data_IF_660658499852
#
_entry.id   IF_660658499852
#
_cell.length_a   1.000
_cell.length_b   1.000
_cell.length_c   1.000
_cell.angle_alpha   90.00
_cell.angle_beta   90.00
_cell.angle_gamma   90.00
#
_symmetry.space_group_name_H-M   'P 1'
#
loop_
_entity.id
_entity.type
_entity.pdbx_description
1 polymer ?
#
# COMPACT_ATOMS: atom_id res chain seq x y z
N UNK A 1 -13.83 -7.67 9.06
CA UNK A 1 -13.00 -9.16 8.44
C UNK A 1 -12.52 -9.88 8.48
N UNK A 2 -12.26 -11.21 8.23
CA UNK A 2 -11.01 -12.10 8.58
C UNK A 2 -10.45 -12.40 7.63
N UNK A 3 -9.65 -12.06 7.19
CA UNK A 3 -8.75 -12.31 5.61
C UNK A 3 -7.63 -13.51 6.07
N UNK A 4 -7.07 -13.69 5.01
CA UNK A 4 -5.69 -14.71 4.43
C UNK A 4 -5.14 -13.78 3.63
N UNK A 5 -3.81 -13.55 4.01
CA UNK A 5 -3.18 -12.83 3.31
C UNK A 5 -1.51 -12.98 2.82
N UNK A 6 -1.21 -12.99 1.44
CA UNK A 6 0.17 -13.16 1.13
C UNK A 6 1.17 -12.32 1.45
N UNK A 7 2.25 -12.39 1.91
CA UNK A 7 3.28 -11.74 1.48
C UNK A 7 3.22 -10.40 0.77
N UNK A 8 3.72 -9.57 1.25
CA UNK A 8 4.00 -7.90 0.74
C UNK A 8 4.61 -7.89 -0.44
N UNK A 9 4.31 -7.31 -1.54
CA UNK A 9 5.42 -7.63 -2.74
C UNK A 9 5.67 -5.96 -3.14
N UNK A 10 6.55 -5.53 -3.10
CA UNK A 10 7.63 -4.27 -3.72
C UNK A 10 7.69 -4.25 -4.93
N UNK A 11 6.71 -3.66 -5.99
CA UNK A 11 6.73 -3.26 -7.42
C UNK A 11 7.75 -2.82 -7.93
N UNK A 12 7.56 -1.37 -6.95
CA UNK A 12 8.68 -0.45 -7.22
C UNK A 12 8.77 0.69 -5.64
N UNK A 13 9.91 1.20 -5.33
CA UNK A 13 10.13 2.05 -4.60
C UNK A 13 11.70 2.82 -5.16
N UNK A 14 11.44 3.78 -5.61
CA UNK A 14 12.45 4.86 -6.17
C UNK A 14 12.32 5.91 -4.60
N UNK A 15 14.14 6.22 -4.81
CA UNK A 15 14.66 7.23 -3.50
C UNK A 15 14.99 8.32 -4.56
N UNK A 16 15.01 9.28 -4.63
CA UNK A 16 15.23 10.65 -5.32
C UNK A 16 15.75 11.75 -4.09
N UNK A 17 17.03 12.01 -4.86
CA UNK A 17 17.01 13.75 -3.67
C UNK A 17 16.46 14.74 -4.81
N UNK A 18 15.84 15.46 -3.89
CA UNK A 18 15.43 17.00 -4.63
C UNK A 18 15.79 17.82 -3.80
N UNK A 19 15.30 19.31 -4.33
CA UNK A 19 15.78 20.48 -3.65
C UNK A 19 15.35 20.85 -2.30
N UNK A 20 15.69 21.19 -1.14
CA UNK A 20 14.70 21.13 -0.12
C UNK A 20 13.37 22.26 0.12
N UNK A 21 13.70 22.64 -1.20
CA UNK A 21 12.49 23.35 -1.25
C UNK A 21 11.25 23.39 -1.89
N UNK A 22 10.87 22.36 -2.73
CA UNK A 22 9.68 21.55 -3.05
C UNK A 22 8.69 21.21 -2.06
N UNK A 23 7.61 21.64 -2.79
CA UNK A 23 6.37 21.82 -1.86
C UNK A 23 6.22 19.96 -1.41
N UNK A 24 5.81 20.18 0.05
CA UNK A 24 5.39 18.57 0.79
C UNK A 24 4.22 17.95 -0.56
N UNK A 25 4.43 17.02 -0.25
CA UNK A 25 3.47 15.96 -0.81
C UNK A 25 3.46 14.90 -0.84
N UNK A 26 2.38 14.33 0.07
CA UNK A 26 1.74 13.14 0.32
C UNK A 26 0.82 12.29 0.13
N UNK A 27 0.92 11.50 -1.27
CA UNK A 27 -0.12 11.29 -2.34
C UNK A 27 0.42 9.77 -1.86
N UNK A 28 -0.47 8.76 -1.33
CA UNK A 28 -0.56 7.52 -1.23
C UNK A 28 -2.10 6.95 -1.20
N UNK A 29 -2.50 6.51 -2.74
CA UNK A 29 -4.22 5.98 -2.89
C UNK A 29 -4.28 4.24 -2.73
N UNK A 30 -5.14 3.54 -1.82
CA UNK A 30 -5.26 2.56 -1.60
C UNK A 30 -6.64 1.96 -2.78
N UNK A 31 -6.38 0.93 -3.65
CA UNK A 31 -7.58 0.72 -4.01
C UNK A 31 -7.01 -0.97 -3.85
N UNK A 32 -8.27 -1.86 -4.32
CA UNK A 32 -8.70 -3.27 -4.44
C UNK A 32 -9.01 -3.51 -5.67
N UNK A 33 -8.26 -4.23 -6.22
CA UNK A 33 -8.50 -4.58 -7.79
C UNK A 33 -8.68 -6.17 -7.79
N UNK A 34 -9.57 -6.47 -8.59
CA UNK A 34 -9.76 -8.06 -9.15
C UNK A 34 -8.86 -8.82 -9.55
N UNK A 35 -8.65 -9.53 -9.00
CA UNK A 35 -7.81 -10.52 -10.25
C UNK A 35 -8.29 -11.13 -11.07
N UNK A 36 -7.86 -11.09 -12.44
CA UNK A 36 -8.02 -12.04 -13.24
C UNK A 36 -8.43 -13.48 -13.38
N UNK A 37 -9.60 -14.11 -13.66
CA UNK A 37 -9.95 -15.28 -13.75
C UNK A 37 -8.99 -16.36 -14.30
N UNK A 38 -8.35 -15.93 -15.32
CA UNK A 38 -7.10 -16.57 -15.71
C UNK A 38 -6.02 -17.05 -15.24
N UNK A 39 -5.91 -15.89 -14.38
CA UNK A 39 -4.45 -15.86 -13.35
C UNK A 39 -4.21 -17.32 -12.74
N UNK A 40 -3.03 -17.80 -13.13
CA UNK A 40 -2.61 -18.75 -12.25
C UNK A 40 -2.84 -18.97 -10.62
N UNK A 41 -2.62 -17.85 -10.24
CA UNK A 41 -3.03 -17.88 -8.54
C UNK A 41 -4.53 -17.80 -8.55
N UNK A 42 -5.54 -17.66 -9.15
CA UNK A 42 -6.69 -18.00 -8.63
C UNK A 42 -6.75 -19.40 -9.67
N UNK A 43 -6.39 -20.05 -10.60
CA UNK A 43 -6.95 -21.34 -10.45
C UNK A 43 -6.04 -22.14 -9.47
N UNK A 44 -5.43 -21.60 -8.75
CA UNK A 44 -4.76 -22.68 -7.14
C UNK A 44 -5.75 -22.50 -6.28
N UNK A 45 -6.14 -21.42 -5.94
CA UNK A 45 -6.74 -21.01 -5.03
C UNK A 45 -8.24 -21.50 -4.23
N UNK A 46 -8.65 -21.86 -3.20
CA UNK A 46 -10.02 -22.03 -2.78
C UNK A 46 -11.33 -20.94 -2.95
N UNK A 47 -11.51 -20.54 -3.89
CA UNK A 47 -12.45 -19.72 -3.79
C UNK A 47 -13.99 -19.90 -3.41
N UNK A 48 -14.31 -20.80 -2.59
CA UNK A 48 -15.28 -21.13 -1.69
C UNK A 48 -15.16 -20.44 -0.44
N UNK A 49 -14.18 -20.53 0.39
CA UNK A 49 -13.51 -19.79 1.32
C UNK A 49 -13.92 -18.47 1.33
N UNK A 50 -14.12 -17.34 0.04
CA UNK A 50 -14.30 -15.81 0.02
C UNK A 50 -13.81 -15.73 -1.32
N UNK A 51 -13.61 -14.63 -1.74
CA UNK A 51 -13.18 -13.95 -3.18
C UNK A 51 -11.61 -13.57 -2.84
N UNK A 52 -11.06 -13.18 -3.86
CA UNK A 52 -9.60 -12.98 -3.47
C UNK A 52 -9.51 -11.55 -4.52
N UNK A 53 -8.45 -10.81 -3.90
CA UNK A 53 -8.51 -9.55 -4.50
C UNK A 53 -6.91 -9.20 -4.34
N UNK A 54 -6.61 -8.10 -5.22
CA UNK A 54 -5.01 -7.47 -4.80
C UNK A 54 -5.66 -5.85 -4.57
N UNK A 55 -4.34 -5.86 -3.03
CA UNK A 55 -4.83 -4.61 -2.58
C UNK A 55 -2.90 -3.60 -3.48
N UNK A 56 -3.66 -3.17 -3.82
CA UNK A 56 -2.31 -2.01 -4.97
C UNK A 56 -2.12 -0.82 -4.46
N UNK A 57 -1.02 -0.54 -3.60
CA UNK A 57 -0.86 0.90 -2.89
C UNK A 57 0.32 1.93 -4.25
N UNK A 58 -0.45 2.45 -4.92
CA UNK A 58 1.08 3.63 -5.33
C UNK A 58 0.75 4.68 -4.69
N UNK A 59 2.31 5.17 -4.03
CA UNK A 59 2.94 6.25 -3.54
C UNK A 59 3.72 7.00 -3.98
N UNK A 60 3.44 8.21 -3.72
CA UNK A 60 4.42 9.74 -3.49
C UNK A 60 4.26 10.48 -2.67
N UNK A 61 5.52 10.52 -1.88
CA UNK A 61 6.16 11.30 -0.49
C UNK A 61 7.42 11.84 -0.89
N UNK A 62 7.07 13.25 -0.65
CA UNK A 62 7.93 14.33 -0.55
C UNK A 62 7.79 15.35 0.59
N UNK A 63 8.57 14.88 1.92
CA UNK A 63 8.47 15.44 3.13
C UNK A 63 9.09 16.83 3.37
N UNK A 64 8.55 17.20 4.25
CA UNK A 64 8.83 19.43 4.06
C UNK A 64 10.62 19.02 4.61
N UNK A 65 11.08 19.91 3.87
CA UNK A 65 13.05 20.26 3.88
C UNK A 65 13.32 18.65 4.37
N UNK A 66 13.29 17.66 3.84
CA UNK A 66 13.61 16.43 4.08
C UNK A 66 14.75 16.33 2.99
N UNK A 67 14.93 17.15 1.81
CA UNK A 67 15.75 16.75 0.50
C UNK A 67 15.90 15.45 -0.58
N UNK A 68 14.64 14.64 -0.04
CA UNK A 68 14.68 14.03 -0.49
C UNK A 68 12.80 13.68 -1.38
N UNK A 69 12.79 12.57 -2.10
CA UNK A 69 10.97 12.08 -2.31
C UNK A 69 11.09 10.20 -2.59
N UNK A 70 10.07 10.11 -2.16
CA UNK A 70 10.11 8.32 -2.45
C UNK A 70 8.92 8.19 -3.15
N UNK A 71 8.92 7.73 -4.42
CA UNK A 71 7.76 6.94 -5.07
C UNK A 71 7.63 5.63 -5.32
N UNK A 72 6.52 4.92 -5.63
CA UNK A 72 6.34 3.70 -6.13
C UNK A 72 5.23 2.93 -5.99
N UNK A 73 5.11 1.91 -5.85
CA UNK A 73 4.10 0.88 -5.98
C UNK A 73 4.47 -0.47 -5.11
N UNK A 74 3.29 -0.82 -4.15
CA UNK A 74 3.65 -1.72 -3.60
C UNK A 74 2.25 -2.96 -3.28
N UNK A 75 2.23 -3.71 -3.49
CA UNK A 75 0.50 -4.62 -3.70
C UNK A 75 0.67 -6.14 -2.71
N UNK A 76 -0.80 -6.26 -2.04
CA UNK A 76 -0.81 -7.59 -1.63
C UNK A 76 -1.75 -8.39 -2.11
N UNK A 77 -2.15 -9.29 -2.27
CA UNK A 77 -3.16 -10.26 -2.19
C UNK A 77 -3.62 -10.79 -1.34
N UNK A 78 -4.82 -10.38 -1.24
CA UNK A 78 -5.71 -10.85 0.09
C UNK A 78 -6.69 -11.72 -0.38
N UNK A 79 -7.05 -12.96 0.32
CA UNK A 79 -8.29 -13.81 0.39
C UNK A 79 -9.53 -13.06 1.28
N UNK A 80 -10.73 -12.27 1.16
CA UNK A 80 -11.42 -11.97 2.17
C UNK A 80 -12.73 -12.94 2.57
N UNK A 81 -12.37 -13.70 3.79
CA UNK A 81 -12.79 -14.65 4.37
C UNK A 81 -14.74 -14.41 4.31
N UNK A 82 -15.92 -15.13 3.57
CA UNK A 82 -17.08 -15.04 3.69
C UNK A 82 -17.43 -14.14 3.41
N UNK A 83 -16.45 -13.52 2.49
CA UNK A 83 -17.06 -12.49 1.61
C UNK A 83 -16.80 -12.54 -0.27
N UNK A 84 -18.02 -12.56 -0.48
CA UNK A 84 -18.04 -12.85 -2.21
C UNK A 84 -18.65 -11.29 -2.88
N UNK A 85 -18.54 -10.17 -2.47
CA UNK A 85 -18.84 -9.32 -3.10
C UNK A 85 -17.91 -8.45 -4.08
N UNK A 86 -18.18 -7.10 -4.24
CA UNK A 86 -17.45 -5.95 -5.04
C UNK A 86 -16.64 -5.16 -3.97
N UNK A 87 -15.30 -4.84 -4.36
CA UNK A 87 -14.39 -3.89 -3.96
C UNK A 87 -15.34 -2.40 -3.28
N UNK A 88 -16.31 -2.29 -3.72
CA UNK A 88 -17.00 -1.12 -3.10
C UNK A 88 -17.83 -1.36 -2.23
N UNK A 89 -18.17 -2.40 -2.17
CA UNK A 89 -19.10 -3.17 -0.63
C UNK A 89 -18.13 -3.28 0.66
N UNK A 90 -17.42 -2.90 0.33
CA UNK A 90 -15.89 -3.29 1.90
C UNK A 90 -16.16 -1.68 2.48
N UNK A 91 -16.58 -1.83 3.75
CA UNK A 91 -16.49 -0.74 4.52
C UNK A 91 -15.20 0.18 4.64
N UNK A 92 -14.95 1.59 5.24
CA UNK A 92 -13.82 2.29 4.98
C UNK A 92 -13.24 1.63 6.26
N UNK A 93 -13.77 1.19 7.31
CA UNK A 93 -12.64 0.83 8.38
C UNK A 93 -12.32 -0.10 8.26
N UNK A 94 -13.16 -1.25 7.62
CA UNK A 94 -12.31 -2.38 6.94
C UNK A 94 -10.82 -2.37 5.87
N UNK A 95 -11.70 -1.39 4.97
CA UNK A 95 -10.52 -0.64 3.94
C UNK A 95 -8.87 -0.33 4.50
N UNK A 96 -9.50 0.40 6.14
CA UNK A 96 -8.34 0.93 6.81
C UNK A 96 -7.50 0.02 7.13
N UNK A 97 -7.87 -0.82 7.77
CA UNK A 97 -7.50 -2.26 8.07
C UNK A 97 -6.69 -3.04 7.50
N UNK A 98 -7.43 -3.18 6.20
CA UNK A 98 -6.39 -3.82 5.08
C UNK A 98 -5.47 -3.18 4.38
N UNK A 99 -5.58 -1.94 4.13
CA UNK A 99 -4.11 -1.05 4.04
C UNK A 99 -3.49 -0.54 4.94
N UNK A 100 -3.41 -1.05 6.00
CA UNK A 100 -2.22 -0.34 7.34
C UNK A 100 -0.82 -1.18 7.06
N UNK A 101 -1.14 -2.97 6.65
CA UNK A 101 0.32 -2.88 6.83
C UNK A 101 1.29 -2.51 5.26
N UNK A 102 0.43 -2.53 4.32
CA UNK A 102 1.15 -1.81 3.05
C UNK A 102 1.92 -0.49 3.32
N UNK A 103 0.76 0.51 4.22
CA UNK A 103 1.35 1.96 4.55
C UNK A 103 2.89 1.58 5.88
N UNK A 104 2.70 0.91 6.55
CA UNK A 104 3.59 0.41 7.46
C UNK A 104 5.09 -0.09 6.58
N UNK A 105 4.63 -0.63 5.71
CA UNK A 105 6.05 -1.42 4.79
C UNK A 105 6.56 0.07 3.89
N UNK A 106 5.72 0.64 3.76
CA UNK A 106 6.09 1.84 3.05
C UNK A 106 7.16 3.21 3.91
N UNK A 107 6.20 2.97 5.59
CA UNK A 107 7.27 4.06 6.34
C UNK A 107 8.74 3.37 6.77
N UNK A 108 8.41 1.65 7.10
CA UNK A 108 9.66 1.07 7.42
C UNK A 108 11.01 1.32 5.57
N UNK A 109 10.47 0.73 4.86
CA UNK A 109 11.41 1.13 3.72
C UNK A 109 12.03 2.35 3.77
N UNK A 110 11.23 3.83 4.15
CA UNK A 110 11.79 5.11 3.94
C UNK A 110 12.88 5.04 4.64
N UNK A 111 12.40 4.53 6.31
CA UNK A 111 13.25 4.43 7.38
C UNK A 111 14.59 3.96 6.97
N UNK A 112 14.36 2.69 6.56
CA UNK A 112 15.62 2.14 6.29
C UNK A 112 16.59 2.75 4.80
N UNK A 113 16.28 3.09 4.33
CA UNK A 113 17.08 3.30 2.85
C UNK A 113 17.08 5.14 3.26
N UNK A 114 16.70 5.60 3.81
CA UNK A 114 16.86 7.23 4.60
C UNK A 114 18.11 7.08 5.76
N UNK A 115 18.24 5.98 6.47
CA UNK A 115 19.05 5.93 7.60
C UNK A 115 20.40 5.19 6.68
N UNK A 116 20.38 4.79 5.71
CA UNK A 116 21.97 4.56 4.93
C UNK A 116 21.80 5.63 4.00
N UNK A 117 20.98 6.51 3.16
CA UNK A 117 21.66 7.32 2.40
C UNK A 117 21.85 8.66 3.13
N UNK A 118 21.17 8.72 3.99
CA UNK A 118 21.15 10.45 5.31
C UNK A 118 22.01 10.20 6.18
N UNK A 119 22.61 8.88 6.35
CA UNK A 119 22.91 8.44 7.40
C UNK A 119 21.97 9.19 9.01
N UNK A 120 20.90 9.16 8.69
CA UNK A 120 18.91 9.22 9.85
C UNK A 120 18.46 8.60 9.43
N UNK A 121 17.46 7.64 10.20
CA UNK A 121 16.06 7.60 9.44
C UNK A 121 15.04 8.39 9.71
N UNK A 122 14.50 8.26 8.64
CA UNK A 122 13.47 9.52 8.72
C UNK A 122 12.24 8.35 8.54
N UNK A 123 11.28 8.92 9.90
CA UNK A 123 10.22 8.10 9.66
C UNK A 123 9.22 9.24 9.62
N UNK A 124 8.18 8.38 7.99
CA UNK A 124 7.06 8.97 7.97
C UNK A 124 5.84 8.68 9.00
N UNK A 125 5.15 9.16 8.68
CA UNK A 125 3.70 9.29 10.05
C UNK A 125 2.29 9.73 8.72
N UNK A 126 2.06 8.47 8.36
CA UNK A 126 0.94 8.62 7.62
C UNK A 126 -0.33 8.84 8.21
N UNK A 127 -1.21 9.94 7.88
CA UNK A 127 -2.67 10.15 8.32
C UNK A 127 -3.40 9.64 7.42
N UNK A 128 -4.32 8.49 7.45
CA UNK A 128 -5.29 8.01 6.20
C UNK A 128 -6.24 8.85 5.60
N UNK A 129 -6.33 9.55 5.19
CA UNK A 129 -7.43 10.22 4.74
C UNK A 129 -7.76 9.75 3.95
N UNK A 130 -8.99 9.08 4.46
CA UNK A 130 -9.77 8.56 3.87
C UNK A 130 -10.85 9.28 2.76
N UNK A 131 -10.73 9.62 1.35
CA UNK A 131 -11.22 10.40 1.18
C UNK A 131 -12.96 10.35 0.98
N UNK A 132 -13.56 11.70 1.89
CA UNK A 132 -14.70 11.85 2.07
C UNK A 132 -15.51 12.16 0.28
N UNK A 133 -16.00 11.33 -0.09
CA UNK A 133 -16.56 12.10 -1.83
C UNK A 133 -17.86 11.28 -1.56
#
# INVERSE_FOLDING_TARGET
MQTKKDPITVDAFHYDRVAPDIEPQQNIQVSLVTIDEEDPYLQAADLSAGKIYQIVTPFQVAPEKSGFAVSGQISQVVQLLDFFGEPNEIDQKDMMKLSRPLIEYIETLTYQVTAVALNRGVQLQFTAQANED
#
